data_IF_264172869302
#
_entry.id   IF_264172869302
#
_cell.length_a   1.000
_cell.length_b   1.000
_cell.length_c   1.000
_cell.angle_alpha   90.00
_cell.angle_beta   90.00
_cell.angle_gamma   90.00
#
_symmetry.space_group_name_H-M   'P 1'
#
loop_
_entity.id
_entity.type
_entity.pdbx_description
1 polymer ?
#
# COMPACT_ATOMS: atom_id res chain seq x y z
N UNK A 1 10.13 -8.06 -14.99
CA UNK A 1 9.21 -7.66 -13.80
C UNK A 1 8.55 -6.53 -13.35
N UNK A 2 7.92 -6.43 -12.58
CA UNK A 2 6.87 -5.23 -12.32
C UNK A 2 7.61 -4.68 -11.30
N UNK A 3 8.65 -2.80 -11.55
CA UNK A 3 9.19 -2.76 -10.37
C UNK A 3 8.36 -2.31 -9.02
N UNK A 4 8.54 -2.82 -8.32
CA UNK A 4 7.23 -2.08 -7.00
C UNK A 4 7.72 -0.86 -6.77
N UNK A 5 8.89 -0.19 -6.88
CA UNK A 5 8.71 1.22 -6.76
C UNK A 5 8.75 2.06 -7.78
N UNK A 6 8.41 1.85 -9.11
CA UNK A 6 7.84 2.41 -9.98
C UNK A 6 6.20 2.00 -10.41
N UNK A 7 5.65 1.14 -9.59
CA UNK A 7 4.24 0.88 -9.53
C UNK A 7 3.64 1.83 -7.92
N UNK A 8 4.76 2.12 -7.15
CA UNK A 8 4.06 3.06 -5.76
C UNK A 8 4.55 4.27 -6.30
N UNK A 9 5.79 4.68 -6.86
CA UNK A 9 6.12 6.19 -6.52
C UNK A 9 5.99 6.59 -8.13
N UNK A 10 6.22 6.05 -9.32
CA UNK A 10 5.79 6.27 -10.75
C UNK A 10 5.00 7.18 -10.54
N UNK A 11 3.57 7.71 -10.19
CA UNK A 11 2.48 8.81 -9.98
C UNK A 11 2.79 10.09 -9.21
N UNK A 12 3.66 9.97 -8.66
CA UNK A 12 4.09 10.95 -7.90
C UNK A 12 3.50 11.10 -6.38
N UNK A 13 3.32 9.37 -5.61
CA UNK A 13 2.76 9.58 -4.62
C UNK A 13 3.58 9.41 -4.02
N UNK A 14 3.78 9.49 -2.38
CA UNK A 14 5.20 9.12 -1.47
C UNK A 14 4.87 8.27 -0.57
N UNK A 15 5.64 7.40 0.03
CA UNK A 15 4.76 6.28 1.03
C UNK A 15 4.17 7.02 2.10
N UNK A 16 4.42 8.32 2.41
CA UNK A 16 3.55 8.85 3.38
C UNK A 16 1.64 9.03 3.29
N UNK A 17 1.37 8.52 1.59
CA UNK A 17 0.64 8.53 1.07
C UNK A 17 -0.07 7.48 1.43
N UNK A 18 0.79 6.52 1.84
CA UNK A 18 0.27 5.05 1.73
C UNK A 18 -0.18 4.48 3.13
N UNK A 19 -1.18 3.36 3.29
CA UNK A 19 -1.33 2.71 4.33
C UNK A 19 -1.49 1.36 4.53
N UNK A 20 -1.28 0.65 5.11
CA UNK A 20 -1.86 -0.78 5.10
C UNK A 20 -2.94 -0.68 6.35
N UNK A 21 -4.44 -1.20 5.99
CA UNK A 21 -5.26 -1.64 7.00
C UNK A 21 -5.39 -3.22 7.31
N UNK A 22 -5.18 -3.76 8.33
CA UNK A 22 -4.61 -4.76 8.65
C UNK A 22 -6.03 -5.54 9.83
N UNK A 23 -6.38 -6.83 9.31
CA UNK A 23 -7.55 -7.51 9.76
C UNK A 23 -6.73 -8.92 10.36
N UNK A 24 -7.60 -9.75 11.20
CA UNK A 24 -7.37 -10.67 11.95
C UNK A 24 -6.34 -11.51 10.75
N UNK A 25 -6.84 -11.30 9.18
CA UNK A 25 -6.71 -12.32 8.38
C UNK A 25 -6.42 -12.35 7.64
N UNK A 26 -6.11 -10.68 6.54
CA UNK A 26 -5.80 -10.00 5.84
C UNK A 26 -5.25 -8.97 5.48
N UNK A 27 -4.72 -8.46 4.91
CA UNK A 27 -4.10 -6.87 4.77
C UNK A 27 -4.35 -6.16 3.49
N UNK A 28 -4.92 -5.46 3.62
CA UNK A 28 -5.01 -4.57 2.51
C UNK A 28 -4.69 -3.26 2.04
N UNK A 29 -3.94 -2.93 0.84
CA UNK A 29 -3.23 -1.58 0.48
C UNK A 29 -4.45 -0.48 0.77
N UNK A 30 -3.83 0.65 0.68
CA UNK A 30 -4.82 1.54 0.77
C UNK A 30 -3.67 3.02 0.65
N UNK A 31 -4.34 4.12 0.20
CA UNK A 31 -3.48 5.23 -0.51
C UNK A 31 -4.39 6.27 0.07
N UNK A 32 -4.07 7.30 0.50
CA UNK A 32 -4.64 9.03 0.64
C UNK A 32 -3.97 10.05 -0.49
N UNK A 33 -5.19 10.38 -1.35
CA UNK A 33 -5.15 11.48 -2.19
C UNK A 33 -4.59 12.95 -1.15
N UNK A 34 -4.52 13.95 -2.07
CA UNK A 34 -4.28 15.43 -1.82
C UNK A 34 -5.68 15.73 -0.80
N UNK A 35 -6.61 15.59 -1.52
CA UNK A 35 -8.12 15.85 -0.84
C UNK A 35 -8.28 15.18 0.33
N UNK A 36 -7.65 14.38 0.91
CA UNK A 36 -7.85 13.71 2.42
C UNK A 36 -8.44 12.32 2.40
N UNK A 37 -8.75 12.03 1.09
CA UNK A 37 -9.99 11.02 0.82
C UNK A 37 -9.01 9.63 0.56
N UNK A 38 -9.14 8.43 1.94
CA UNK A 38 -8.58 7.47 1.60
C UNK A 38 -9.24 5.93 0.72
N UNK A 39 -8.30 5.46 -0.10
CA UNK A 39 -8.84 4.56 -1.43
C UNK A 39 -8.12 3.42 -1.33
N UNK A 40 -8.98 2.30 -1.59
CA UNK A 40 -8.05 0.95 -1.35
C UNK A 40 -7.49 1.04 -2.84
N UNK A 41 -6.20 0.05 -2.76
CA UNK A 41 -5.81 -0.42 -3.70
C UNK A 41 -5.86 -1.55 -4.21
N UNK A 42 -6.93 -2.22 -5.12
CA UNK A 42 -6.50 -3.52 -5.36
C UNK A 42 -5.20 -3.89 -6.43
N UNK A 43 -4.83 -4.74 -5.51
CA UNK A 43 -3.72 -5.96 -6.86
C UNK A 43 -4.30 -6.93 -6.96
N UNK A 44 -4.55 -7.49 -8.39
CA UNK A 44 -4.77 -8.78 -8.46
C UNK A 44 -4.14 -9.86 -8.66
N UNK A 45 -2.84 -9.65 -8.62
CA UNK A 45 -1.34 -10.60 -8.89
C UNK A 45 -1.19 -10.38 -6.89
N UNK A 46 -1.28 -12.09 -6.49
CA UNK A 46 -0.77 -11.88 -5.25
C UNK A 46 0.80 -11.79 -4.69
N UNK A 47 1.31 -12.54 -5.62
CA UNK A 47 2.48 -12.55 -5.50
C UNK A 47 3.27 -10.65 -5.40
N UNK A 48 2.59 -10.41 -6.27
CA UNK A 48 3.17 -8.94 -6.27
C UNK A 48 2.62 -7.94 -5.35
N UNK A 49 1.67 -8.50 -4.84
CA UNK A 49 0.38 -7.74 -3.88
C UNK A 49 1.88 -7.59 -2.47
N UNK A 50 2.08 -9.38 -2.02
CA UNK A 50 3.19 -9.37 -1.14
C UNK A 50 4.42 -8.34 -1.27
N UNK A 51 4.61 -8.26 -2.66
CA UNK A 51 6.09 -7.75 -2.57
C UNK A 51 5.75 -6.47 -2.54
N UNK A 52 4.74 -5.40 -3.06
CA UNK A 52 4.37 -4.34 -2.49
C UNK A 52 3.98 -4.11 -1.58
N UNK A 53 3.31 -4.76 -0.43
CA UNK A 53 3.27 -4.77 1.05
C UNK A 53 4.51 -4.75 1.72
N UNK A 54 5.34 -6.04 1.57
CA UNK A 54 6.55 -6.13 1.93
C UNK A 54 7.30 -4.76 2.00
N UNK A 55 7.69 -3.97 0.79
CA UNK A 55 8.13 -3.05 0.53
C UNK A 55 7.76 -1.69 1.26
N UNK A 56 6.63 -1.64 1.20
CA UNK A 56 5.96 -0.25 1.89
C UNK A 56 6.28 -0.54 3.44
N UNK A 57 6.37 -1.86 3.77
CA UNK A 57 6.54 -2.29 5.73
C UNK A 57 8.34 -1.77 5.66
N UNK A 58 9.03 -2.36 5.22
CA UNK A 58 10.59 -1.91 5.05
C UNK A 58 10.52 -0.51 5.20
N UNK A 59 9.95 0.79 4.03
CA UNK A 59 10.18 1.53 4.09
C UNK A 59 9.11 2.34 5.49
N UNK A 60 8.88 1.74 6.41
CA UNK A 60 8.12 2.06 7.62
C UNK A 60 6.84 2.71 7.12
N UNK A 61 6.15 2.53 5.98
CA UNK A 61 4.32 2.43 6.10
C UNK A 61 3.79 2.19 7.80
N UNK A 62 2.34 3.45 7.28
CA UNK A 62 1.93 3.48 8.87
C UNK A 62 1.13 2.45 8.12
N UNK A 63 0.86 1.04 9.56
CA UNK A 63 -0.58 -0.01 9.43
C UNK A 63 -1.36 0.81 10.68
N UNK A 64 -2.64 0.61 9.96
CA UNK A 64 -4.12 0.32 10.90
C UNK A 64 -4.73 -0.69 10.97
N UNK A 65 -5.23 -0.75 12.28
CA UNK A 65 -5.70 -2.27 12.94
C UNK A 65 -6.95 -2.23 12.82
N UNK A 66 -7.56 -2.93 11.74
CA UNK A 66 -9.03 -2.87 11.80
C UNK A 66 -9.85 -3.83 12.58
N UNK A 67 -10.74 -3.56 13.56
CA UNK A 67 -11.35 -4.58 14.31
C UNK A 67 -12.42 -5.14 13.57
#
# INVERSE_FOLDING_TARGET
>A
MKDVDEFLFGRGLAVGDYFIEQTPVSELLCYRKSEGREFDLPINDDDFAGEVLSRLKELGVRIVKVS
#
